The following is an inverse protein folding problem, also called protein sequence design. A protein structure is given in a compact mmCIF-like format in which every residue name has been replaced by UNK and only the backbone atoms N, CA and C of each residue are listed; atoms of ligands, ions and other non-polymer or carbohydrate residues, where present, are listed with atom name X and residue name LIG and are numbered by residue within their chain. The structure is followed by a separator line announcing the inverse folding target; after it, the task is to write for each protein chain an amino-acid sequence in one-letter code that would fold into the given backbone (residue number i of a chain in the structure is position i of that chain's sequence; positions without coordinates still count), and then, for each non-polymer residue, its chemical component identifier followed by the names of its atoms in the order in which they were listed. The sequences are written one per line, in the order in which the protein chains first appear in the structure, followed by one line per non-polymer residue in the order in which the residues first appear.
data_IF_067621081094
#
_entry.id   IF_067621081094
#
_cell.length_a   1.000
_cell.length_b   1.000
_cell.length_c   1.000
_cell.angle_alpha   90.00
_cell.angle_beta   90.00
_cell.angle_gamma   90.00
#
_symmetry.space_group_name_H-M   'P 1'
#
loop_
_entity.id
_entity.type
_entity.pdbx_description
1 polymer ?
#
# COMPACT_ATOMS: atom_id res chain seq x y z
N UNK A 1 21.57 -24.52 -3.20
CA UNK A 1 22.69 -23.81 -2.47
C UNK A 1 22.23 -23.69 -0.83
N UNK A 2 23.54 -23.98 0.03
CA UNK A 2 23.36 -23.57 0.98
C UNK A 2 23.80 -21.99 1.58
N UNK A 3 22.92 -22.11 2.81
CA UNK A 3 22.65 -20.77 3.04
C UNK A 3 23.97 -20.10 3.48
N UNK A 4 24.31 -19.10 3.36
CA UNK A 4 25.56 -18.44 3.76
C UNK A 4 25.83 -18.05 5.50
N UNK A 5 26.81 -18.32 5.89
CA UNK A 5 26.94 -17.57 7.36
C UNK A 5 26.64 -16.23 7.79
N UNK A 6 26.08 -16.40 8.98
CA UNK A 6 25.42 -15.14 9.33
C UNK A 6 26.38 -13.76 9.07
N UNK A 7 27.22 -13.59 9.07
CA UNK A 7 28.29 -12.36 9.08
C UNK A 7 28.06 -12.43 7.51
N UNK A 8 28.05 -13.23 6.67
CA UNK A 8 27.75 -12.71 5.08
C UNK A 8 26.21 -12.61 4.93
N UNK A 9 25.54 -12.85 5.81
CA UNK A 9 23.55 -12.92 5.28
C UNK A 9 23.60 -11.71 4.96
N UNK A 10 22.71 -10.86 3.82
CA UNK A 10 22.43 -10.04 4.11
C UNK A 10 20.97 -9.47 4.66
N UNK A 11 21.67 -8.63 5.39
CA UNK A 11 19.78 -7.81 6.84
C UNK A 11 19.26 -7.27 6.05
N UNK A 12 18.04 -7.28 6.68
CA UNK A 12 16.62 -6.82 6.24
C UNK A 12 16.18 -6.16 7.37
N UNK A 13 14.91 -5.14 6.34
CA UNK A 13 13.86 -4.55 7.42
C UNK A 13 12.42 -4.80 6.80
N UNK A 14 11.16 -4.77 7.43
CA UNK A 14 10.37 -5.07 6.90
C UNK A 14 9.05 -4.03 7.12
N UNK A 15 8.87 -3.14 5.98
CA UNK A 15 8.31 -2.18 6.08
C UNK A 15 6.37 -2.61 5.74
N UNK A 16 5.72 -2.41 6.61
CA UNK A 16 4.62 -2.40 6.86
C UNK A 16 3.57 -1.26 5.90
N UNK A 17 2.85 -1.55 5.30
CA UNK A 17 2.48 -0.71 3.99
C UNK A 17 0.52 -1.15 4.12
N UNK A 18 -0.23 0.23 3.72
CA UNK A 18 -1.56 0.06 3.32
C UNK A 18 -1.68 0.58 1.99
N UNK A 19 -2.57 0.21 1.54
CA UNK A 19 -3.09 0.54 0.25
C UNK A 19 -4.83 0.75 0.14
N UNK A 20 -5.03 1.75 -0.24
CA UNK A 20 -5.86 2.44 -0.33
C UNK A 20 -6.65 2.58 -2.07
N UNK A 21 -7.28 2.23 -2.74
CA UNK A 21 -7.58 2.86 -3.94
C UNK A 21 -9.20 2.21 -4.12
N UNK A 22 -9.81 2.64 -5.91
CA UNK A 22 -11.10 2.49 -5.73
C UNK A 22 -11.91 0.83 -5.41
N UNK A 23 -12.96 0.82 -5.21
CA UNK A 23 -13.20 -0.38 -4.99
C UNK A 23 -13.29 -1.70 -5.93
N UNK A 24 -13.78 -0.99 -6.86
CA UNK A 24 -13.53 -1.47 -8.30
C UNK A 24 -12.29 -2.40 -8.57
N UNK A 25 -11.05 -1.39 -7.84
CA UNK A 25 -9.40 -1.61 -8.58
C UNK A 25 -8.86 -2.74 -8.38
N UNK A 26 -8.48 -3.61 -9.48
CA UNK A 26 -8.04 -5.15 -9.33
C UNK A 26 -6.47 -5.12 -10.07
N UNK A 27 -5.91 -5.50 -8.86
CA UNK A 27 -4.40 -6.16 -9.15
C UNK A 27 -3.85 -6.99 -8.01
N UNK A 28 -3.04 -7.75 -8.74
CA UNK A 28 -2.53 -8.72 -7.82
C UNK A 28 -1.01 -8.22 -6.84
N UNK A 29 0.13 -9.11 -6.22
CA UNK A 29 1.42 -8.96 -5.94
C UNK A 29 2.53 -8.66 -6.60
N UNK A 30 2.30 -8.79 -7.29
CA UNK A 30 3.26 -9.17 -8.70
C UNK A 30 3.08 -7.64 -9.80
N UNK A 31 1.91 -6.74 -9.79
CA UNK A 31 1.39 -5.46 -10.26
C UNK A 31 1.93 -5.02 -9.44
N UNK A 32 1.74 -4.90 -7.95
CA UNK A 32 2.36 -3.94 -6.67
C UNK A 32 3.79 -4.13 -6.88
N UNK A 33 4.53 -5.88 -6.78
CA UNK A 33 6.11 -5.62 -6.79
C UNK A 33 6.41 -4.79 -8.06
N UNK A 34 5.60 -4.72 -9.33
CA UNK A 34 6.32 -4.24 -10.40
C UNK A 34 6.16 -2.65 -10.24
N UNK A 35 5.11 -2.13 -9.82
CA UNK A 35 4.78 -0.45 -8.89
C UNK A 35 6.52 -0.27 -8.80
N UNK A 36 6.43 -0.50 -7.52
CA UNK A 36 7.07 -0.55 -6.41
C UNK A 36 9.14 -0.05 -6.90
N UNK A 37 9.23 -1.11 -7.75
CA UNK A 37 10.40 -1.17 -9.06
C UNK A 37 10.48 -0.36 -9.47
N UNK A 38 9.51 0.05 -10.18
CA UNK A 38 9.11 1.48 -11.04
C UNK A 38 9.54 2.66 -10.40
N UNK A 39 9.06 2.82 -9.43
CA UNK A 39 9.07 3.99 -8.05
C UNK A 39 10.60 4.03 -7.88
N UNK A 40 10.92 3.09 -7.44
CA UNK A 40 12.46 3.03 -6.97
C UNK A 40 13.96 2.91 -7.64
N UNK A 41 13.23 2.67 -9.58
CA UNK A 41 14.15 2.94 -10.18
C UNK A 41 14.20 4.11 -10.64
N UNK A 42 12.91 5.07 -10.68
CA UNK A 42 12.75 6.30 -11.15
C UNK A 42 13.40 7.35 -10.16
N UNK A 43 12.60 6.74 -8.52
CA UNK A 43 13.37 8.22 -7.73
C UNK A 43 14.93 7.83 -7.53
N UNK A 44 15.49 6.56 -7.24
CA UNK A 44 16.72 6.28 -6.69
C UNK A 44 17.67 5.88 -7.68
N UNK A 45 17.22 5.66 -9.03
CA UNK A 45 18.04 4.91 -9.76
C UNK A 45 18.33 3.37 -10.03
N UNK A 46 18.82 2.93 -10.89
CA UNK A 46 19.12 0.96 -11.03
C UNK A 46 19.96 1.05 -9.84
N UNK A 47 21.05 1.41 -9.65
CA UNK A 47 22.03 0.98 -8.55
C UNK A 47 21.62 1.26 -6.90
N UNK A 48 20.32 2.57 -6.37
CA UNK A 48 19.91 2.69 -5.35
C UNK A 48 18.55 2.00 -5.36
N UNK A 49 18.05 1.76 -6.26
CA UNK A 49 16.96 0.50 -6.66
C UNK A 49 17.45 -0.99 -6.06
N UNK A 50 18.66 -0.97 -6.64
CA UNK A 50 19.57 -2.20 -6.45
C UNK A 50 19.93 -2.90 -5.34
N UNK A 51 19.68 -1.35 -4.11
CA UNK A 51 20.69 -1.41 -2.81
C UNK A 51 20.21 -1.47 -2.15
N UNK A 52 18.67 -0.91 -2.31
CA UNK A 52 17.22 -0.79 -1.70
C UNK A 52 16.82 -2.46 -1.49
N UNK A 53 16.50 -3.39 -2.71
CA UNK A 53 15.89 -4.56 -2.96
C UNK A 53 14.46 -4.78 -2.23
N UNK A 54 13.37 -3.82 -3.29
CA UNK A 54 11.82 -3.88 -2.72
C UNK A 54 11.46 -4.99 -2.83
N UNK A 55 11.30 -5.75 -1.64
CA UNK A 55 10.45 -7.26 -2.62
C UNK A 55 9.40 -6.99 -1.75
N UNK A 56 8.26 -7.23 -2.10
CA UNK A 56 6.84 -7.91 -1.75
C UNK A 56 6.81 -9.26 -0.92
N UNK A 57 6.94 -9.12 0.47
CA UNK A 57 6.84 -10.43 0.83
C UNK A 57 5.39 -11.03 1.77
N UNK A 58 4.77 -10.25 2.15
CA UNK A 58 3.17 -10.61 2.28
C UNK A 58 2.57 -9.24 1.30
N UNK A 59 1.32 -9.85 0.89
CA UNK A 59 0.04 -9.29 0.41
C UNK A 59 -1.01 -9.64 0.64
N UNK A 60 -1.84 -8.91 1.09
CA UNK A 60 -3.28 -8.71 0.78
C UNK A 60 -4.14 -7.85 0.19
N UNK A 61 -5.03 -7.72 -0.52
CA UNK A 61 -5.76 -7.21 -1.36
C UNK A 61 -7.18 -7.81 -1.91
N UNK A 62 -7.81 -6.71 -1.17
CA UNK A 62 -9.76 -6.99 -1.54
C UNK A 62 -10.30 -5.63 -1.53
N UNK A 63 -11.54 -5.72 -2.41
CA UNK A 63 -12.32 -4.16 -2.13
C UNK A 63 -12.02 -3.10 -2.21
N UNK A 64 -10.57 -2.51 -2.73
CA UNK A 64 -10.26 -1.61 -2.77
C UNK A 64 -9.18 -1.47 -1.38
N UNK A 65 -9.07 -2.22 -0.52
CA UNK A 65 -7.63 -1.56 0.31
C UNK A 65 -7.08 -3.09 0.39
N UNK A 66 -5.72 -2.75 0.82
CA UNK A 66 -4.74 -3.72 1.27
C UNK A 66 -3.93 -3.58 1.72
N UNK A 67 -3.41 -4.89 2.88
CA UNK A 67 -1.76 -4.48 3.21
C UNK A 67 -0.70 -5.18 2.53
N UNK A 68 0.62 -5.17 2.51
CA UNK A 68 1.63 -5.13 2.18
C UNK A 68 2.89 -5.35 3.31
N UNK A 69 3.71 -6.36 3.11
CA UNK A 69 4.95 -5.90 3.86
C UNK A 69 5.88 -6.33 2.66
N UNK A 70 6.64 -5.19 2.67
CA UNK A 70 7.53 -4.46 1.79
C UNK A 70 9.38 -5.41 2.24
N UNK A 71 10.12 -6.13 1.87
CA UNK A 71 11.36 -6.17 2.96
C UNK A 71 12.13 -5.30 1.53
N UNK A 72 13.08 -4.41 2.66
CA UNK A 72 14.16 -3.42 1.74
C UNK A 72 15.34 -3.91 3.05
N UNK A 73 16.99 -3.37 2.25
CA UNK A 73 17.94 -3.82 2.80
C UNK A 73 18.11 -2.71 4.03
N UNK A 74 18.50 -3.75 5.50
CA UNK A 74 18.68 -2.69 6.35
C UNK A 74 20.00 -1.48 6.35
N UNK A 75 19.72 -0.37 6.29
CA UNK A 75 20.61 0.97 6.09
C UNK A 75 19.91 1.63 5.12
N UNK A 76 18.98 1.08 4.38
CA UNK A 76 18.69 1.96 3.18
C UNK A 76 16.74 1.85 2.96
N UNK A 77 16.10 2.10 4.58
CA UNK A 77 15.08 2.36 5.03
C UNK A 77 14.33 3.40 4.54
N UNK A 78 15.07 4.53 4.58
CA UNK A 78 15.07 6.13 4.56
C UNK A 78 14.41 5.66 2.87
N UNK A 79 15.51 5.55 1.87
CA UNK A 79 15.53 5.49 0.82
C UNK A 79 14.06 4.89 0.29
N UNK A 80 14.03 3.57 0.98
CA UNK A 80 12.66 2.54 0.37
C UNK A 80 11.14 3.29 0.61
N UNK A 81 11.01 4.01 1.64
CA UNK A 81 9.82 4.84 2.40
C UNK A 81 9.60 5.65 1.13
N UNK A 82 11.25 6.42 0.88
CA UNK A 82 10.39 7.55 0.13
C UNK A 82 10.06 6.98 -1.48
N UNK A 83 10.96 5.91 -1.63
CA UNK A 83 10.63 5.06 -3.14
C UNK A 83 9.05 4.34 -2.98
N UNK A 84 8.55 4.03 -2.03
CA UNK A 84 6.95 3.74 -2.01
C UNK A 84 6.35 4.75 -1.54
N UNK A 85 6.14 5.53 -1.30
CA UNK A 85 5.61 6.61 -1.15
C UNK A 85 5.31 7.62 -2.40
N UNK A 86 6.39 7.40 -3.34
CA UNK A 86 6.15 7.63 -4.90
C UNK A 86 5.39 7.03 -5.48
N UNK A 87 4.83 6.26 -5.40
CA UNK A 87 3.88 5.30 -5.99
C UNK A 87 2.42 5.56 -5.92
N UNK A 88 2.04 6.19 -7.27
CA UNK A 88 0.27 6.65 -7.32
C UNK A 88 -0.64 5.96 -7.84
N UNK A 89 0.10 4.83 -8.80
CA UNK A 89 -0.67 3.54 -8.73
C UNK A 89 -0.41 2.56 -9.33
N UNK A 90 -1.12 1.27 -9.74
CA UNK A 90 -0.95 -0.04 -9.94
C UNK A 90 -1.60 0.21 -11.23
N UNK A 91 -0.61 -0.22 -12.58
CA UNK A 91 -1.35 -0.67 -13.64
C UNK A 91 -2.40 0.76 -13.79
N UNK A 92 -3.89 0.80 -13.99
CA UNK A 92 -4.31 2.07 -14.15
C UNK A 92 -4.72 2.51 -13.13
N UNK A 93 -4.90 2.01 -12.22
CA UNK A 93 -5.62 2.23 -10.75
C UNK A 93 -4.73 2.94 -10.18
N UNK A 94 -5.61 4.27 -9.70
CA UNK A 94 -4.65 5.17 -8.73
C UNK A 94 -4.96 4.39 -7.30
N UNK A 95 -3.66 4.77 -6.42
CA UNK A 95 -3.33 4.26 -5.36
C UNK A 95 -2.84 5.14 -4.33
N UNK A 96 -3.66 5.40 -3.00
CA UNK A 96 -3.20 5.87 -1.83
C UNK A 96 -2.28 5.25 -0.90
N UNK A 97 -0.72 5.31 -0.33
CA UNK A 97 -0.06 4.62 -0.32
C UNK A 97 0.55 5.19 1.69
N UNK A 98 0.36 4.65 2.32
CA UNK A 98 1.40 4.45 3.67
C UNK A 98 2.25 3.76 4.35
N UNK A 99 3.28 3.85 4.80
CA UNK A 99 3.82 3.31 5.60
C UNK A 99 3.70 3.17 6.87
N UNK A 100 3.21 2.22 7.41
CA UNK A 100 2.34 2.00 8.73
C UNK A 100 3.81 1.65 9.72
N UNK A 101 4.84 1.23 9.20
CA UNK A 101 5.96 0.65 10.55
C UNK A 101 6.60 0.44 9.83
N UNK A 102 7.89 -0.28 10.59
CA UNK A 102 9.20 -0.87 9.92
C UNK A 102 9.35 -2.00 11.46
N UNK A 103 9.84 -3.18 10.93
CA UNK A 103 10.16 -4.00 11.96
C UNK A 103 11.20 -5.22 11.41
N UNK A 104 12.18 -5.72 12.62
CA UNK A 104 12.84 -6.38 12.41
C UNK A 104 12.93 -8.17 11.70
N UNK A 105 11.41 -8.39 11.86
CA UNK A 105 10.97 -9.64 11.40
C UNK A 105 9.43 -9.36 10.17
N UNK A 106 9.19 -10.08 10.01
CA UNK A 106 8.40 -10.19 9.00
C UNK A 106 6.90 -10.63 10.20
N UNK A 107 7.18 -10.88 11.18
CA UNK A 107 6.13 -11.77 12.08
C UNK A 107 5.89 -10.46 12.95
N UNK A 108 7.14 -9.70 13.39
CA UNK A 108 6.79 -8.48 14.57
C UNK A 108 6.10 -7.48 13.65
N UNK A 109 6.30 -7.44 12.58
CA UNK A 109 5.85 -6.37 11.46
C UNK A 109 4.62 -6.98 11.19
N UNK A 110 3.74 -7.93 10.83
CA UNK A 110 2.42 -8.60 10.88
C UNK A 110 1.62 -8.19 12.35
N UNK A 111 2.05 -8.13 13.60
CA UNK A 111 1.74 -7.88 14.82
C UNK A 111 1.81 -6.53 15.10
N UNK A 112 2.16 -6.08 14.62
CA UNK A 112 2.53 -4.66 15.26
C UNK A 112 1.95 -3.53 14.25
N UNK A 113 1.38 -3.73 12.79
CA UNK A 113 1.12 -3.08 12.16
C UNK A 113 -0.06 -3.53 11.18
N UNK A 114 -0.05 -4.74 11.35
CA UNK A 114 -1.18 -5.29 10.19
C UNK A 114 -3.10 -5.87 11.18
N UNK A 115 -4.04 -5.55 10.35
CA UNK A 115 -4.89 -6.52 10.73
C UNK A 115 -6.09 -6.03 11.44
N UNK A 116 -5.89 -4.59 11.88
CA UNK A 116 -6.54 -3.70 13.04
C UNK A 116 -7.31 -2.53 12.00
N UNK A 117 -7.57 -3.50 10.35
CA UNK A 117 -7.91 -1.94 9.45
C UNK A 117 -9.38 -1.98 8.78
N UNK A 118 -10.00 -3.30 8.70
CA UNK A 118 -11.28 -4.00 7.81
C UNK A 118 -12.42 -3.98 8.10
N UNK A 119 -12.56 -2.73 9.01
CA UNK A 119 -14.16 -2.14 8.98
C UNK A 119 -15.00 -2.78 7.84
N UNK A 120 -15.49 -3.73 7.94
CA UNK A 120 -16.39 -4.48 6.76
C UNK A 120 -17.20 -3.24 5.59
N UNK A 121 -17.30 -2.71 4.69
CA UNK A 121 -17.67 -1.71 3.60
C UNK A 121 -18.96 -1.90 3.86
N UNK A 122 -19.36 -0.91 3.83
CA UNK A 122 -21.01 -0.33 4.11
C UNK A 122 -21.45 0.52 2.73
N UNK A 123 -22.26 0.10 2.21
CA UNK A 123 -23.27 0.39 0.99
C UNK A 123 -24.49 1.46 1.85
N UNK A 124 -24.25 3.25 1.21
CA UNK A 124 -25.22 3.73 2.12
C UNK A 124 -25.12 4.73 0.99
N UNK A 125 -26.49 6.00 0.59
CA UNK A 125 -26.63 7.03 0.21
C UNK A 125 -25.75 7.86 1.24
N UNK A 126 -24.95 8.81 0.61
CA UNK A 126 -24.18 9.75 1.25
C UNK A 126 -24.85 11.35 0.51
N UNK A 127 -25.26 12.21 0.98
CA UNK A 127 -25.05 13.96 0.23
C UNK A 127 -22.82 14.16 -0.18
N UNK A 128 -23.07 14.28 -1.16
CA UNK A 128 -22.21 14.99 -1.84
C UNK A 128 -22.56 15.68 -2.87
N UNK A 129 -21.69 17.28 -2.87
CA UNK A 129 -21.97 18.34 -4.29
C UNK A 129 -23.46 18.37 -3.81
N UNK A 130 -24.04 18.45 -3.25
CA UNK A 130 -25.42 18.91 -2.77
C UNK A 130 -26.56 17.84 -3.66
N UNK A 131 -25.67 16.99 -4.11
CA UNK A 131 -26.62 15.22 -4.46
C UNK A 131 -26.73 14.22 -3.72
N UNK A 132 -27.43 13.22 -4.10
CA UNK A 132 -27.79 12.26 -3.17
C UNK A 132 -26.82 11.21 -3.74
N UNK A 133 -25.74 10.75 -3.46
CA UNK A 133 -25.20 9.62 -4.07
C UNK A 133 -24.44 8.27 -3.25
N UNK A 134 -24.76 7.38 -4.20
CA UNK A 134 -24.22 6.17 -3.37
C UNK A 134 -22.50 5.98 -2.96
N UNK A 135 -22.43 5.35 -1.89
CA UNK A 135 -21.12 5.70 -1.35
C UNK A 135 -20.82 3.99 -0.76
N UNK A 136 -19.34 3.80 -1.01
CA UNK A 136 -19.08 2.19 -0.22
C UNK A 136 -17.98 3.42 1.23
N UNK A 137 -18.50 3.21 2.27
CA UNK A 137 -18.11 3.93 3.38
C UNK A 137 -17.50 2.82 4.38
N UNK A 138 -16.26 2.95 4.86
CA UNK A 138 -15.41 2.69 5.47
C UNK A 138 -14.65 3.42 6.64
N UNK A 139 -15.44 3.33 8.23
CA UNK A 139 -15.14 3.84 8.75
C UNK A 139 -14.94 5.80 8.72
N UNK A 140 -14.43 6.40 8.45
CA UNK A 140 -14.06 8.11 8.23
C UNK A 140 -14.07 7.76 6.96
N UNK A 141 -13.85 6.91 5.89
CA UNK A 141 -13.62 6.75 3.99
C UNK A 141 -14.98 6.87 3.76
N UNK A 142 -15.11 7.45 2.99
CA UNK A 142 -16.46 7.12 1.52
C UNK A 142 -15.69 7.60 0.54
N UNK A 143 -16.05 6.33 -0.40
CA UNK A 143 -15.89 6.45 -1.72
C UNK A 143 -17.16 6.32 -2.44
N UNK A 144 -17.33 7.75 -2.63
CA UNK A 144 -18.63 7.94 -3.73
C UNK A 144 -18.70 7.78 -4.92
N UNK A 145 -19.86 6.99 -5.93
CA UNK A 145 -20.02 6.70 -7.00
C UNK A 145 -20.14 8.04 -7.83
N UNK A 146 -19.25 8.17 -8.63
CA UNK A 146 -19.57 9.45 -9.47
C UNK A 146 -19.73 8.48 -10.90
N UNK A 147 -20.37 9.63 -12.45
CA UNK A 147 -20.18 9.22 -13.52
C UNK A 147 -19.17 8.46 -14.25
N UNK A 148 -17.91 9.48 -13.30
CA UNK A 148 -17.01 9.05 -14.24
C UNK A 148 -16.13 7.84 -13.51
N UNK A 149 -16.59 7.62 -12.12
CA UNK A 149 -15.70 6.55 -11.56
C UNK A 149 -15.73 6.78 -9.71
N UNK A 150 -14.96 7.14 -9.39
CA UNK A 150 -15.32 7.14 -7.72
C UNK A 150 -14.49 8.68 -7.03
N UNK A 151 -14.98 9.00 -6.20
CA UNK A 151 -14.37 9.70 -5.33
C UNK A 151 -14.26 9.67 -4.35
N UNK A 152 -12.60 9.45 -4.07
CA UNK A 152 -12.32 9.18 -2.03
C UNK A 152 -13.00 10.89 -1.07
N UNK A 153 -13.89 10.66 -0.45
CA UNK A 153 -14.08 12.07 0.77
C UNK A 153 -13.86 11.37 2.03
N UNK A 154 -14.07 11.99 2.90
CA UNK A 154 -14.15 11.83 4.28
C UNK A 154 -15.80 12.25 4.57
N UNK A 155 -15.88 11.36 6.13
CA UNK A 155 -17.50 11.81 6.77
C UNK A 155 -17.54 13.49 6.82
N UNK A 156 -16.37 14.49 7.00
CA UNK A 156 -16.71 15.65 7.42
C UNK A 156 -16.93 16.74 5.52
N UNK A 157 -16.66 15.23 4.43
CA UNK A 157 -17.19 16.26 2.96
C UNK A 157 -18.70 15.31 2.90
N UNK A 158 -19.25 14.99 4.00
CA UNK A 158 -20.53 13.84 3.37
C UNK A 158 -21.75 13.94 4.79
N UNK A 159 -22.55 14.74 4.18
CA UNK A 159 -23.91 14.60 5.14
C UNK A 159 -25.04 13.79 5.14
#
# INVERSE_FOLDING_TARGET
MKHLPKHLRPRWRYLAVDIETAPDAAFDRGDFQRALWYAAGNLLGDAGSADADLTVFAFGFADGVGEAIVRARRGETDAARAAIACVDSVGEDPVGIVVCGISGTVRACEESYLGDRDPSPIEQHVTFADDSRPAICRDDLAEISMPDGFVAATELDTH
#
